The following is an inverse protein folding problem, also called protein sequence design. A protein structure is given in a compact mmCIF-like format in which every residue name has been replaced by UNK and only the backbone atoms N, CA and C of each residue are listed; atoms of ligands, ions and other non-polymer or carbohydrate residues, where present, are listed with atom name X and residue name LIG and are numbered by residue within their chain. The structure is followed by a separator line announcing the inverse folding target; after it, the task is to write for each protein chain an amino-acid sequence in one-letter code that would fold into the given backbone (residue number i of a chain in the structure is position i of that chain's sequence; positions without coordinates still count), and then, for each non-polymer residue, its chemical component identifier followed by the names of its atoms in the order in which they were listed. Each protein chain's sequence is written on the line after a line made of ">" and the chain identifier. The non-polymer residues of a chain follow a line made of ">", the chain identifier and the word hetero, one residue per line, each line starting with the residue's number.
data_IF_211618548698
#
_entry.id   IF_211618548698
#
_cell.length_a   1.000
_cell.length_b   1.000
_cell.length_c   1.000
_cell.angle_alpha   90.00
_cell.angle_beta   90.00
_cell.angle_gamma   90.00
#
_symmetry.space_group_name_H-M   'P 1'
#
loop_
_entity.id
_entity.type
_entity.pdbx_description
1 polymer ?
#
# COMPACT_ATOMS: atom_id res chain seq x y z
N UNK A 1 6.28 -16.33 11.38
CA UNK A 1 6.66 -14.89 10.98
C UNK A 1 7.52 -15.08 9.71
N UNK A 2 8.83 -15.82 9.70
CA UNK A 2 9.53 -15.84 8.40
C UNK A 2 8.54 -15.74 7.31
N UNK A 3 7.60 -16.76 7.00
CA UNK A 3 7.58 -16.97 5.73
C UNK A 3 6.27 -15.48 5.74
N UNK A 4 5.88 -14.79 6.51
CA UNK A 4 4.99 -13.33 6.01
C UNK A 4 6.30 -12.50 5.91
N UNK A 5 7.32 -12.85 6.61
CA UNK A 5 8.57 -11.25 5.45
C UNK A 5 8.28 -11.95 4.29
N UNK A 6 9.25 -13.02 4.08
CA UNK A 6 8.99 -13.75 2.37
C UNK A 6 8.23 -13.47 1.73
N UNK A 7 6.96 -13.48 1.74
CA UNK A 7 5.64 -12.51 1.43
C UNK A 7 6.14 -10.99 0.88
N UNK A 8 6.33 -10.22 2.57
CA UNK A 8 6.47 -9.01 1.78
C UNK A 8 7.96 -8.63 0.90
N UNK A 9 8.90 -9.37 1.04
CA UNK A 9 10.07 -9.48 0.09
C UNK A 9 9.51 -9.60 -1.09
N UNK A 10 9.33 -10.87 -1.32
CA UNK A 10 8.29 -11.05 -2.92
C UNK A 10 7.67 -10.15 -3.63
N UNK A 11 6.59 -9.75 -2.57
CA UNK A 11 5.97 -8.32 -3.34
C UNK A 11 6.47 -7.40 -3.62
N UNK A 12 7.79 -7.09 -2.89
CA UNK A 12 8.74 -6.23 -3.13
C UNK A 12 7.60 -4.73 -2.11
N UNK A 13 7.71 -4.79 -1.40
CA UNK A 13 6.75 -4.06 -0.29
C UNK A 13 8.17 -3.71 0.95
N UNK A 14 8.54 -2.48 0.25
CA UNK A 14 10.09 -2.52 0.81
C UNK A 14 10.08 -1.46 2.00
N UNK A 15 9.13 -1.33 2.36
CA UNK A 15 8.59 -0.34 3.81
C UNK A 15 9.09 -1.77 4.92
N UNK A 16 10.08 -1.93 5.99
CA UNK A 16 10.43 -3.26 6.99
C UNK A 16 9.13 -2.52 8.10
N UNK A 17 8.58 -1.24 8.10
CA UNK A 17 7.36 -1.07 9.22
C UNK A 17 6.08 -1.63 9.01
N UNK A 18 5.98 -1.95 7.91
CA UNK A 18 4.99 -3.39 7.56
C UNK A 18 5.32 -4.32 8.19
N UNK A 19 4.52 -4.81 8.81
CA UNK A 19 4.53 -6.36 9.35
C UNK A 19 3.04 -7.17 8.90
N UNK A 20 3.04 -8.07 8.12
CA UNK A 20 2.21 -8.83 7.60
C UNK A 20 2.05 -9.68 8.78
N UNK A 21 0.30 -10.01 9.40
CA UNK A 21 0.41 -10.64 10.43
C UNK A 21 -0.47 -11.85 9.51
N UNK A 22 -1.61 -11.55 8.90
CA UNK A 22 -2.36 -12.66 8.06
C UNK A 22 -2.11 -12.34 6.22
N UNK A 23 -3.07 -13.77 5.78
CA UNK A 23 -3.36 -13.94 4.61
C UNK A 23 -4.68 -14.44 4.46
N UNK A 24 -5.63 -14.12 3.68
CA UNK A 24 -6.77 -14.69 3.53
C UNK A 24 -7.32 -14.86 1.76
N UNK A 25 -7.25 -16.14 1.57
CA UNK A 25 -7.62 -15.88 -0.02
C UNK A 25 -9.20 -16.43 0.26
N UNK A 26 -10.21 -15.28 -0.37
CA UNK A 26 -11.54 -14.69 -0.19
C UNK A 26 -12.08 -15.46 -1.73
N UNK A 27 -11.87 -16.29 -2.21
CA UNK A 27 -11.94 -16.77 -3.70
C UNK A 27 -12.57 -15.47 -5.24
N UNK A 28 -12.37 -14.02 -4.73
CA UNK A 28 -12.37 -13.08 -5.58
C UNK A 28 -11.12 -12.49 -6.08
N UNK A 29 -10.63 -12.23 -4.62
CA UNK A 29 -9.01 -11.91 -4.17
C UNK A 29 -8.40 -12.23 -3.19
N UNK A 30 -7.34 -11.89 -3.11
CA UNK A 30 -6.29 -12.13 -2.37
C UNK A 30 -6.23 -10.82 -1.32
N UNK A 31 -6.18 -10.99 0.34
CA UNK A 31 -6.33 -9.88 1.18
C UNK A 31 -4.95 -10.48 1.71
N UNK A 32 -4.25 -9.22 2.11
CA UNK A 32 -3.26 -9.48 3.33
C UNK A 32 -3.56 -8.43 4.50
N UNK A 33 -3.57 -8.65 5.58
CA UNK A 33 -3.54 -7.72 6.57
C UNK A 33 -2.17 -7.96 7.71
N UNK A 34 -1.99 -6.18 7.55
CA UNK A 34 -0.83 -5.88 8.37
C UNK A 34 -0.65 -4.70 9.07
N UNK A 35 0.16 -3.67 9.77
CA UNK A 35 0.30 -2.98 10.72
C UNK A 35 1.55 -1.97 10.18
N UNK A 36 1.26 -1.44 9.87
CA UNK A 36 2.51 -0.05 9.95
C UNK A 36 2.32 0.54 11.69
N UNK A 37 3.49 0.58 11.99
CA UNK A 37 4.24 1.21 13.35
C UNK A 37 6.11 1.37 13.13
N UNK A 38 6.17 2.39 13.69
CA UNK A 38 7.54 2.42 14.00
C UNK A 38 7.71 3.38 14.99
N UNK A 39 8.63 3.82 15.32
CA UNK A 39 9.00 4.65 16.43
C UNK A 39 8.11 5.97 16.54
N UNK A 40 7.98 6.42 17.73
CA UNK A 40 7.05 7.59 17.30
C UNK A 40 8.32 8.78 17.55
N UNK A 41 7.62 9.96 15.85
CA UNK A 41 8.53 10.85 15.64
C UNK A 41 8.49 12.12 16.56
N UNK A 42 9.08 13.07 16.38
CA UNK A 42 8.37 14.63 16.67
C UNK A 42 7.54 15.40 16.30
N UNK A 43 6.82 15.89 17.31
CA UNK A 43 5.75 16.53 16.68
C UNK A 43 6.49 17.45 15.32
N UNK A 44 5.62 17.83 14.33
CA UNK A 44 5.73 18.44 13.13
C UNK A 44 5.01 19.87 13.69
N UNK A 45 4.37 20.28 14.82
CA UNK A 45 4.11 21.34 15.00
C UNK A 45 4.62 21.84 15.88
N UNK A 46 5.17 21.50 17.23
CA UNK A 46 5.81 21.57 18.09
C UNK A 46 7.38 20.86 18.30
N UNK A 47 7.52 19.97 17.77
CA UNK A 47 8.75 19.48 18.25
C UNK A 47 9.45 18.94 19.19
N UNK A 48 7.99 18.79 19.83
CA UNK A 48 8.10 17.93 20.96
C UNK A 48 8.03 16.01 20.95
N UNK A 49 8.00 15.53 21.86
CA UNK A 49 7.72 13.66 21.75
C UNK A 49 6.53 13.62 21.37
N UNK A 50 6.33 12.86 20.32
CA UNK A 50 5.12 12.20 20.57
C UNK A 50 4.82 10.56 20.78
N UNK A 51 3.86 10.18 21.06
CA UNK A 51 3.86 9.06 21.89
C UNK A 51 3.16 8.05 21.03
N UNK A 52 3.06 6.77 21.30
CA UNK A 52 2.17 5.75 20.38
C UNK A 52 0.86 6.14 21.18
N UNK A 53 -0.16 5.82 20.14
CA UNK A 53 -1.72 6.36 20.64
C UNK A 53 -2.56 5.00 20.42
N UNK A 54 -2.90 4.99 19.79
CA UNK A 54 -3.51 3.83 18.90
C UNK A 54 -3.52 3.82 17.41
N UNK A 55 -4.29 2.25 16.68
CA UNK A 55 -3.75 2.38 15.47
C UNK A 55 -5.12 2.56 14.75
N UNK A 56 -5.20 3.63 13.79
CA UNK A 56 -6.17 3.71 12.75
C UNK A 56 -7.27 2.68 12.37
N UNK A 57 -8.31 2.68 11.33
CA UNK A 57 -9.10 1.96 11.19
C UNK A 57 -8.43 1.23 9.64
N UNK A 58 -8.07 0.12 9.56
CA UNK A 58 -7.12 -0.37 8.67
C UNK A 58 -8.08 0.24 7.18
N UNK A 59 -6.68 1.03 6.52
CA UNK A 59 -6.95 1.17 4.97
C UNK A 59 -7.21 -0.13 4.05
N UNK A 60 -7.91 0.09 3.00
CA UNK A 60 -7.84 -1.14 2.03
C UNK A 60 -6.94 -0.23 0.90
N UNK A 61 -5.84 -1.10 0.53
CA UNK A 61 -5.38 -0.39 -0.54
C UNK A 61 -4.75 -1.77 -1.79
N UNK A 62 -5.21 -1.35 -2.67
CA UNK A 62 -4.96 -1.96 -4.23
C UNK A 62 -3.98 -2.54 -4.37
N UNK A 63 -3.29 -3.43 -4.55
CA UNK A 63 -2.21 -3.49 -4.92
C UNK A 63 -1.71 -4.13 -6.16
N UNK A 64 -0.72 -4.68 -6.91
CA UNK A 64 -0.45 -5.45 -7.95
C UNK A 64 -1.14 -7.14 -7.83
N UNK A 65 -2.28 -7.34 -9.03
CA UNK A 65 -2.45 -8.64 -8.83
C UNK A 65 -1.35 -10.11 -8.65
N UNK A 66 -1.89 -11.07 -8.01
CA UNK A 66 -0.79 -12.00 -7.46
C UNK A 66 -1.09 -13.27 -7.37
N UNK A 67 -0.79 -13.74 -9.12
CA UNK A 67 -1.10 -15.52 -9.37
C UNK A 67 -2.06 -15.49 -9.76
N UNK A 68 -2.65 -14.22 -10.78
CA UNK A 68 -4.21 -14.30 -11.38
C UNK A 68 -4.79 -13.29 -10.64
N UNK A 69 -4.72 -13.08 -9.40
CA UNK A 69 -6.09 -13.05 -8.32
C UNK A 69 -5.25 -11.59 -8.28
N UNK A 70 -6.81 -10.36 -7.66
CA UNK A 70 -6.62 -9.18 -7.09
C UNK A 70 -5.99 -9.49 -6.27
N UNK A 71 -5.34 -8.04 -5.37
CA UNK A 71 -4.56 -8.09 -4.07
C UNK A 71 -4.49 -6.83 -3.44
N UNK A 72 -5.41 -7.34 -1.91
CA UNK A 72 -6.32 -5.91 -1.46
C UNK A 72 -4.92 -6.42 -0.31
N UNK A 73 -4.66 -5.16 0.28
CA UNK A 73 -3.38 -4.89 1.58
C UNK A 73 -4.60 -4.44 2.59
N UNK A 74 -4.98 -4.51 3.50
CA UNK A 74 -5.20 -4.06 4.70
C UNK A 74 -4.23 -3.62 5.88
N UNK A 75 -4.01 -2.21 5.57
CA UNK A 75 -3.20 -1.62 6.02
C UNK A 75 -3.14 -0.92 7.34
N UNK A 76 -3.60 -1.48 8.46
CA UNK A 76 -3.55 -0.47 10.33
C UNK A 76 -2.78 0.53 10.37
N UNK A 77 -2.54 1.57 10.36
CA UNK A 77 -1.51 2.60 10.20
C UNK A 77 -1.50 2.99 11.75
N UNK A 78 -0.63 3.11 12.83
CA UNK A 78 -0.02 3.67 13.79
C UNK A 78 -0.54 4.95 13.97
N UNK A 79 -1.06 5.60 15.09
CA UNK A 79 -1.98 7.37 15.61
C UNK A 79 -0.72 7.51 16.45
N UNK A 80 0.00 8.59 16.24
CA UNK A 80 0.80 9.30 17.32
C UNK A 80 -0.16 10.62 17.91
N UNK A 81 0.52 10.82 19.07
CA UNK A 81 0.00 11.69 19.90
C UNK A 81 0.73 12.76 20.46
N UNK A 82 0.68 14.06 20.13
CA UNK A 82 2.04 14.79 21.19
C UNK A 82 1.36 15.19 22.41
N UNK A 83 1.88 15.15 23.20
CA UNK A 83 1.79 15.14 24.81
C UNK A 83 1.72 17.08 24.98
N UNK A 84 2.91 17.49 24.28
CA UNK A 84 2.46 18.86 24.52
C UNK A 84 1.35 19.71 23.68
N UNK A 85 0.97 19.53 22.58
CA UNK A 85 0.32 19.81 21.61
C UNK A 85 -0.95 19.43 21.58
N UNK A 86 -1.66 17.86 21.58
CA UNK A 86 -1.93 17.60 21.20
C UNK A 86 -2.61 17.06 19.89
N UNK A 87 -1.70 17.47 19.21
CA UNK A 87 -1.58 17.17 17.51
C UNK A 87 -1.65 15.35 17.63
N UNK A 88 -2.42 14.59 16.53
CA UNK A 88 -2.42 13.76 16.28
C UNK A 88 -1.72 13.56 14.72
N UNK A 89 -0.89 12.70 14.56
CA UNK A 89 -0.15 11.93 13.10
C UNK A 89 -0.45 10.67 12.83
N UNK A 90 -1.03 10.43 11.99
CA UNK A 90 -0.99 8.59 11.71
C UNK A 90 0.55 8.66 10.56
N UNK A 91 0.99 7.50 10.95
CA UNK A 91 2.02 6.44 10.31
C UNK A 91 2.27 6.99 9.06
N UNK A 92 3.62 7.12 8.25
CA UNK A 92 3.28 7.01 7.06
C UNK A 92 4.22 6.04 6.20
N UNK A 93 3.98 6.15 5.32
CA UNK A 93 4.93 4.82 4.36
C UNK A 93 4.93 4.85 3.28
N UNK A 94 5.98 4.70 2.49
CA UNK A 94 6.35 5.26 0.45
C UNK A 94 5.55 4.53 -0.10
N UNK A 95 4.86 2.99 0.28
CA UNK A 95 4.16 1.88 -0.12
C UNK A 95 2.52 2.85 -0.67
N UNK A 96 1.87 4.29 -0.31
CA UNK A 96 1.22 4.83 -0.36
C UNK A 96 1.38 6.49 0.35
N UNK A 97 0.94 7.69 -1.10
CA UNK A 97 1.41 8.62 -0.70
C UNK A 97 0.29 9.21 0.37
N UNK A 98 1.18 10.21 1.25
CA UNK A 98 0.08 11.11 2.02
C UNK A 98 -1.08 10.80 1.89
N UNK A 99 -2.26 10.82 2.68
CA UNK A 99 -4.15 10.55 2.35
C UNK A 99 -4.41 10.18 1.01
N UNK A 100 -3.59 9.62 0.28
CA UNK A 100 -4.15 8.54 -0.79
C UNK A 100 -4.25 7.40 -0.25
N UNK A 101 -4.77 6.41 -1.08
CA UNK A 101 -5.46 4.87 -0.74
C UNK A 101 -5.25 3.67 -1.81
N UNK A 102 -4.56 4.52 -2.76
CA UNK A 102 -4.06 3.90 -3.76
C UNK A 102 -2.22 3.75 -3.77
N UNK A 103 -1.55 2.31 -4.12
CA UNK A 103 -0.81 2.19 -3.75
C UNK A 103 0.25 2.65 -5.07
N UNK A 104 1.65 3.30 -4.81
CA UNK A 104 2.55 3.78 -5.54
C UNK A 104 2.94 2.86 -6.57
N UNK A 105 2.99 1.74 -6.12
CA UNK A 105 3.06 0.41 -7.18
C UNK A 105 2.02 0.33 -8.29
N UNK A 106 0.95 0.77 -7.78
CA UNK A 106 -0.85 0.79 -8.87
C UNK A 106 -0.06 1.40 -9.61
N UNK A 107 -0.09 3.01 -9.17
CA UNK A 107 -0.14 3.79 -9.88
C UNK A 107 0.66 3.56 -10.81
N UNK A 108 1.95 3.52 -10.65
CA UNK A 108 3.31 2.94 -11.28
C UNK A 108 2.60 2.04 -12.73
N UNK A 109 1.91 1.10 -12.02
CA UNK A 109 1.41 0.09 -13.07
C UNK A 109 0.37 0.64 -14.55
N UNK A 110 -0.67 1.87 -13.56
CA UNK A 110 -1.29 2.08 -14.15
C UNK A 110 -1.06 3.10 -15.60
N UNK A 111 -0.12 3.96 -15.06
CA UNK A 111 0.83 4.80 -16.24
C UNK A 111 1.47 3.57 -17.04
N UNK A 112 2.09 2.67 -16.73
CA UNK A 112 2.96 1.90 -17.75
C UNK A 112 1.89 0.83 -18.49
N UNK A 113 0.82 0.56 -18.00
CA UNK A 113 -0.63 -0.12 -18.79
C UNK A 113 -1.07 1.35 -20.23
N UNK A 114 -1.01 2.00 -19.44
CA UNK A 114 -1.24 3.22 -20.25
C UNK A 114 -0.47 3.66 -21.72
N UNK A 115 0.96 3.66 -21.30
CA UNK A 115 1.60 3.79 -22.30
C UNK A 115 1.73 2.28 -23.14
N UNK A 116 1.31 1.46 -22.51
CA UNK A 116 1.26 -0.61 -23.24
C UNK A 116 0.07 -0.34 -24.18
N UNK A 117 -1.06 0.33 -23.96
CA UNK A 117 -2.32 0.43 -24.40
C UNK A 117 -2.12 1.23 -26.11
N UNK A 118 -0.77 2.50 -25.72
CA UNK A 118 -1.25 3.15 -27.04
C UNK A 118 -0.64 2.41 -28.16
N UNK A 119 0.71 1.50 -27.97
CA UNK A 119 1.47 0.90 -28.31
C UNK A 119 0.93 -0.25 -28.77
N UNK A 120 -0.04 -0.99 -28.32
CA UNK A 120 -1.08 -1.77 -28.57
C UNK A 120 -1.98 -1.70 -29.40
N UNK A 121 -2.87 -0.21 -29.41
CA UNK A 121 -3.33 0.18 -30.48
C UNK A 121 -2.68 0.07 -31.65
N UNK A 122 -1.83 0.69 -32.12
CA UNK A 122 -0.81 0.66 -33.32
C UNK A 122 -0.98 -0.37 -33.67
N UNK A 123 -0.51 -1.70 -33.02
CA UNK A 123 -0.37 -3.24 -33.21
C UNK A 123 -1.83 -3.57 -33.62
N UNK A 124 -2.43 -3.51 -32.73
CA UNK A 124 -3.87 -4.16 -32.88
C UNK A 124 -4.33 -3.75 -34.68
N UNK A 125 -4.21 -2.00 -34.69
CA UNK A 125 -4.78 -1.46 -35.97
C UNK A 125 -3.95 -2.11 -37.40
N UNK A 126 -2.93 -2.73 -37.44
CA UNK A 126 -2.36 -3.04 -38.15
C UNK A 126 -2.85 -4.61 -38.25
N UNK A 127 -2.78 -5.20 -36.87
CA UNK A 127 -3.17 -6.56 -37.18
C UNK A 127 -5.07 -7.07 -37.29
N UNK A 128 -5.55 -5.77 -36.99
CA UNK A 128 -7.07 -5.79 -37.31
C UNK A 128 -7.62 -6.66 -35.77
N UNK A 129 -6.70 -6.46 -34.70
CA UNK A 129 -6.93 -6.74 -33.37
C UNK A 129 -8.16 -5.93 -32.63
N UNK A 130 -9.04 -6.37 -32.12
CA UNK A 130 -9.69 -5.48 -31.22
C UNK A 130 -8.71 -5.07 -29.61
N UNK A 131 -8.88 -3.78 -29.77
CA UNK A 131 -7.98 -3.28 -28.31
C UNK A 131 -9.00 -3.39 -27.11
N UNK A 132 -9.98 -4.04 -27.06
CA UNK A 132 -11.16 -3.60 -25.88
C UNK A 132 -9.96 -3.84 -24.32
N UNK A 133 -10.00 -2.30 -23.94
CA UNK A 133 -9.64 -2.69 -22.52
C UNK A 133 -9.82 -3.22 -21.15
#
# INVERSE_FOLDING_TARGET
>A
MEQLNLITNFLRIKDKNIVITDEYDMGTHLELHGHLDYTAPKCPSCKGQMTKYDFQKASKIPYLETAGYPLLIRLRKRRFKCKDCGKIAVAETPLVKKNHQISVAVNQKIAQLLIENQAMTHIAHRLSISTSS
#
